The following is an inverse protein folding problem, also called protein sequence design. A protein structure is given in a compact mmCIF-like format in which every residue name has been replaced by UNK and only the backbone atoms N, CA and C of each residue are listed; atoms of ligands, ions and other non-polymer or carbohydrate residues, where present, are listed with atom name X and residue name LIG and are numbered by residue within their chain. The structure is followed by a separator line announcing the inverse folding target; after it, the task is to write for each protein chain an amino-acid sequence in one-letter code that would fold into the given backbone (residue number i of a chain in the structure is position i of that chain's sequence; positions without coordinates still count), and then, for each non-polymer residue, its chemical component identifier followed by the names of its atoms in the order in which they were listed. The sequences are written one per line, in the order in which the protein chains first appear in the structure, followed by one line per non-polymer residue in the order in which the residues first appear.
data_IF_686608794688
#
_entry.id   IF_686608794688
#
_cell.length_a   1.000
_cell.length_b   1.000
_cell.length_c   1.000
_cell.angle_alpha   90.00
_cell.angle_beta   90.00
_cell.angle_gamma   90.00
#
_symmetry.space_group_name_H-M   'P 1'
#
loop_
_entity.id
_entity.type
_entity.pdbx_description
1 polymer ?
#
# COMPACT_ATOMS: atom_id res chain seq x y z
N UNK A 1 54.49 -22.88 57.60
CA UNK A 1 54.66 -23.03 56.29
C UNK A 1 53.45 -23.71 55.65
N UNK A 2 52.89 -22.46 55.03
CA UNK A 2 51.57 -22.29 54.61
C UNK A 2 51.85 -23.05 52.75
N UNK A 3 50.79 -23.81 52.33
CA UNK A 3 50.93 -24.62 50.97
C UNK A 3 50.19 -23.52 50.08
N UNK A 4 51.01 -23.69 48.70
CA UNK A 4 50.43 -23.30 47.47
C UNK A 4 49.17 -22.96 47.01
N UNK A 5 49.16 -21.33 47.02
CA UNK A 5 47.84 -21.32 45.86
C UNK A 5 47.98 -21.31 44.52
N UNK A 6 47.40 -22.09 44.04
CA UNK A 6 47.56 -22.38 42.38
C UNK A 6 46.37 -21.30 42.09
N UNK A 7 47.69 -20.77 41.26
CA UNK A 7 46.56 -19.93 40.52
C UNK A 7 46.15 -20.28 38.93
N UNK A 8 44.85 -19.77 38.94
CA UNK A 8 43.92 -20.64 37.55
C UNK A 8 43.92 -19.49 36.32
N UNK A 9 44.54 -19.88 35.39
CA UNK A 9 44.71 -18.85 34.15
C UNK A 9 43.70 -19.40 33.44
N UNK A 10 42.02 -19.44 33.99
CA UNK A 10 41.33 -19.43 32.87
C UNK A 10 40.15 -18.64 33.02
N UNK A 11 40.01 -17.29 32.93
CA UNK A 11 39.33 -16.25 32.09
C UNK A 11 39.33 -16.19 30.55
N UNK A 12 38.65 -17.23 30.26
CA UNK A 12 38.21 -16.69 28.63
C UNK A 12 37.86 -15.28 28.36
N UNK A 13 38.88 -14.79 27.71
CA UNK A 13 38.65 -13.45 27.50
C UNK A 13 37.28 -13.69 26.02
N UNK A 14 36.20 -12.27 26.97
CA UNK A 14 35.21 -12.45 25.79
C UNK A 14 36.00 -12.19 24.38
N UNK A 15 35.23 -12.13 23.53
CA UNK A 15 35.61 -11.80 21.95
C UNK A 15 35.93 -10.66 21.71
N UNK A 16 37.06 -10.52 21.22
CA UNK A 16 37.46 -8.78 21.53
C UNK A 16 36.84 -8.13 20.39
N UNK A 17 36.34 -6.72 20.91
CA UNK A 17 35.33 -5.80 20.30
C UNK A 17 36.86 -5.57 19.04
N UNK A 18 36.34 -5.96 17.81
CA UNK A 18 36.75 -5.94 16.34
C UNK A 18 36.32 -4.52 16.70
N UNK A 19 37.64 -3.23 16.78
CA UNK A 19 37.23 -1.78 16.18
C UNK A 19 36.88 -1.55 14.68
N UNK A 20 35.57 -0.70 14.60
CA UNK A 20 35.36 -0.55 13.17
C UNK A 20 35.99 0.67 12.55
N UNK A 21 36.52 0.21 11.17
CA UNK A 21 37.50 1.12 10.67
C UNK A 21 36.90 2.55 10.54
N UNK A 22 37.46 3.64 11.50
CA UNK A 22 37.16 5.22 10.92
C UNK A 22 37.17 5.64 10.09
N UNK A 23 35.92 5.32 9.12
CA UNK A 23 35.63 4.99 7.97
C UNK A 23 33.74 5.73 7.53
N UNK A 24 34.39 7.05 6.51
CA UNK A 24 32.97 7.79 5.90
C UNK A 24 32.05 6.27 4.67
N UNK A 25 32.83 5.51 4.32
CA UNK A 25 32.11 4.04 3.73
C UNK A 25 31.44 3.58 4.78
N UNK A 26 30.08 3.33 4.75
CA UNK A 26 28.91 3.22 5.19
C UNK A 26 29.15 1.29 4.98
N UNK A 27 28.86 0.66 3.72
CA UNK A 27 29.03 -0.42 3.88
C UNK A 27 30.53 -1.24 4.60
N UNK A 28 31.59 -0.42 4.63
CA UNK A 28 33.01 -0.78 4.65
C UNK A 28 32.76 -1.15 6.61
N UNK A 29 31.83 0.18 7.19
CA UNK A 29 31.52 0.30 8.37
C UNK A 29 30.50 -1.12 9.02
N UNK A 30 29.69 -0.87 8.36
CA UNK A 30 28.51 -2.05 8.45
C UNK A 30 28.60 -3.59 7.83
N UNK A 31 29.72 -4.30 7.74
CA UNK A 31 29.77 -5.30 6.54
C UNK A 31 28.46 -5.89 6.79
N UNK A 32 28.53 -7.17 5.65
CA UNK A 32 28.00 -8.18 5.85
C UNK A 32 28.49 -9.69 5.68
N UNK A 33 29.40 -9.43 5.49
CA UNK A 33 30.43 -11.05 5.60
C UNK A 33 29.87 -12.03 6.03
N UNK A 34 29.77 -12.20 7.24
CA UNK A 34 29.56 -12.92 8.71
C UNK A 34 28.29 -13.10 8.92
N UNK A 35 27.61 -14.03 9.36
CA UNK A 35 26.63 -14.18 10.41
C UNK A 35 26.88 -13.19 11.55
N UNK A 36 27.56 -13.43 12.30
CA UNK A 36 27.92 -11.90 13.27
C UNK A 36 27.73 -10.58 12.87
N UNK A 37 27.85 -10.15 11.40
CA UNK A 37 27.75 -9.08 11.18
C UNK A 37 26.03 -8.54 10.97
N UNK A 38 25.24 -9.46 9.99
CA UNK A 38 24.19 -9.84 9.81
C UNK A 38 23.07 -9.55 10.86
N UNK A 39 23.52 -10.38 12.07
CA UNK A 39 22.98 -10.17 13.11
C UNK A 39 22.84 -8.91 14.10
N UNK A 40 24.42 -7.92 14.40
CA UNK A 40 24.70 -6.95 14.77
C UNK A 40 23.89 -5.87 13.80
N UNK A 41 23.72 -6.06 12.52
CA UNK A 41 22.64 -4.63 11.55
C UNK A 41 21.17 -5.06 12.38
N UNK A 42 20.81 -6.40 12.18
CA UNK A 42 19.25 -6.39 12.61
C UNK A 42 18.57 -6.31 14.17
N UNK A 43 19.95 -6.32 15.04
CA UNK A 43 19.71 -5.65 16.17
C UNK A 43 19.96 -7.31 17.30
N UNK A 44 19.87 -8.37 16.78
CA UNK A 44 19.84 -9.76 17.67
C UNK A 44 21.00 -10.18 18.11
N UNK A 45 22.12 -9.17 18.59
CA UNK A 45 23.54 -9.46 18.44
C UNK A 45 24.12 -8.79 19.85
N UNK A 46 24.49 -9.17 20.94
CA UNK A 46 25.31 -8.70 22.52
C UNK A 46 25.53 -7.46 21.82
N UNK A 47 26.59 -7.16 20.81
CA UNK A 47 27.57 -5.84 20.34
C UNK A 47 26.71 -5.25 18.99
N UNK A 48 25.22 -5.53 19.11
CA UNK A 48 24.45 -4.52 17.91
C UNK A 48 25.21 -3.39 17.52
N UNK A 49 24.36 -3.17 16.35
CA UNK A 49 24.77 -1.49 16.21
C UNK A 49 23.72 -0.52 16.67
N UNK A 50 23.75 -0.18 17.36
CA UNK A 50 22.61 0.78 18.22
C UNK A 50 22.28 2.21 17.29
N UNK A 51 23.23 2.51 16.93
CA UNK A 51 23.32 3.84 16.16
C UNK A 51 22.48 3.44 15.01
N UNK A 52 22.30 2.57 14.47
CA UNK A 52 21.40 2.42 13.25
C UNK A 52 19.88 2.04 13.98
N UNK A 53 19.11 3.02 14.65
CA UNK A 53 17.87 3.04 14.89
C UNK A 53 16.25 3.19 14.08
N UNK A 54 17.41 3.69 12.59
CA UNK A 54 16.33 3.80 11.46
C UNK A 54 15.79 2.14 10.86
N UNK A 55 15.28 1.86 10.86
CA UNK A 55 15.01 0.23 10.35
C UNK A 55 15.12 0.17 8.65
N UNK A 56 14.85 0.97 7.72
CA UNK A 56 15.20 1.07 6.41
C UNK A 56 16.22 0.86 6.39
N UNK A 57 17.29 1.70 6.85
CA UNK A 57 18.82 1.95 6.68
C UNK A 57 19.41 0.43 7.08
N UNK A 58 19.12 -0.41 7.68
CA UNK A 58 19.31 -1.72 8.50
C UNK A 58 18.87 -2.65 6.75
N UNK A 59 17.40 -2.58 6.40
CA UNK A 59 17.77 -3.22 5.40
C UNK A 59 18.20 -3.33 4.17
N UNK A 60 18.91 -1.78 3.59
CA UNK A 60 19.72 -0.56 2.98
C UNK A 60 21.09 -1.99 3.13
N UNK A 61 21.40 -1.74 4.16
CA UNK A 61 22.86 -2.67 4.41
C UNK A 61 22.67 -4.16 4.21
N UNK A 62 21.82 -4.68 5.34
CA UNK A 62 21.49 -5.97 4.22
C UNK A 62 20.94 -6.31 2.98
N UNK A 63 20.90 -5.41 1.98
CA UNK A 63 21.13 -5.63 0.57
C UNK A 63 22.14 -6.36 -0.24
N UNK A 64 23.52 -5.48 0.69
CA UNK A 64 25.00 -5.76 0.22
C UNK A 64 25.12 -7.45 0.39
N UNK A 65 24.44 -8.11 1.04
CA UNK A 65 24.37 -9.56 1.55
C UNK A 65 24.55 -9.97 0.15
N UNK A 66 23.51 -9.54 -1.19
CA UNK A 66 22.99 -10.12 -2.06
C UNK A 66 24.20 -11.23 -2.90
N UNK A 67 25.27 -10.16 -2.78
CA UNK A 67 26.41 -10.73 -3.50
C UNK A 67 27.54 -12.08 -2.44
N UNK A 68 26.94 -11.52 -1.68
CA UNK A 68 27.89 -12.63 0.11
C UNK A 68 27.06 -14.35 -0.04
N UNK A 69 28.15 -14.93 0.66
CA UNK A 69 27.42 -16.00 1.49
C UNK A 69 26.29 -16.06 2.70
N UNK A 70 26.34 -15.03 2.94
CA UNK A 70 24.93 -14.68 3.94
C UNK A 70 24.27 -14.55 3.23
N UNK A 71 23.60 -14.25 1.91
CA UNK A 71 22.67 -13.27 1.58
C UNK A 71 21.14 -14.42 2.18
N UNK A 72 21.09 -15.69 2.38
CA UNK A 72 19.96 -16.44 2.96
C UNK A 72 20.33 -16.07 3.95
N UNK A 73 20.97 -16.28 4.87
CA UNK A 73 20.73 -16.12 6.43
C UNK A 73 20.17 -14.16 6.48
N UNK A 74 20.76 -13.54 5.34
CA UNK A 74 20.34 -11.89 5.71
C UNK A 74 18.72 -11.65 5.21
N UNK A 75 18.05 -12.73 4.26
CA UNK A 75 16.80 -13.10 4.08
C UNK A 75 15.71 -13.83 5.27
N UNK A 76 16.52 -14.24 5.89
CA UNK A 76 15.48 -15.37 6.61
C UNK A 76 15.79 -15.32 7.86
N UNK A 77 16.71 -15.39 8.08
CA UNK A 77 17.45 -15.09 9.87
C UNK A 77 18.27 -16.64 9.91
N UNK A 78 18.70 -16.82 11.26
CA UNK A 78 19.73 -17.92 11.82
C UNK A 78 18.34 -18.77 12.13
N UNK A 79 18.54 -20.08 11.95
CA UNK A 79 17.54 -21.29 12.26
C UNK A 79 16.91 -20.93 13.66
N UNK A 80 18.15 -21.32 14.79
CA UNK A 80 17.95 -21.01 16.16
C UNK A 80 17.87 -19.80 16.97
N UNK A 81 18.19 -18.62 16.16
CA UNK A 81 18.30 -17.42 17.01
C UNK A 81 17.50 -15.79 16.10
N UNK A 82 16.74 -16.82 15.03
CA UNK A 82 16.39 -15.74 14.23
C UNK A 82 17.12 -14.60 13.40
N UNK A 83 16.64 -13.35 13.28
CA UNK A 83 17.07 -12.26 12.35
C UNK A 83 17.20 -12.45 11.13
N UNK A 84 17.80 -11.43 10.59
CA UNK A 84 17.85 -11.01 8.87
C UNK A 84 16.58 -10.13 9.17
N UNK A 85 16.10 -10.20 7.44
CA UNK A 85 15.34 -9.54 7.44
C UNK A 85 13.76 -9.33 7.73
N UNK A 86 13.29 -11.01 7.45
CA UNK A 86 12.01 -11.62 8.25
C UNK A 86 11.54 -11.11 9.35
N UNK A 87 13.12 -11.04 10.32
CA UNK A 87 12.39 -10.24 11.81
C UNK A 87 11.87 -8.80 11.51
N UNK A 88 12.69 -8.17 10.76
CA UNK A 88 11.95 -6.40 11.07
C UNK A 88 10.76 -6.39 10.47
N UNK A 89 10.35 -7.01 9.52
CA UNK A 89 9.02 -6.96 8.75
C UNK A 89 7.96 -8.28 9.05
N UNK A 90 8.20 -9.40 9.99
CA UNK A 90 7.54 -10.31 10.50
C UNK A 90 7.65 -10.60 11.78
N UNK A 91 6.08 -10.85 11.91
CA UNK A 91 6.30 -11.02 13.72
C UNK A 91 4.86 -12.26 14.07
N UNK A 92 5.26 -13.29 14.55
CA UNK A 92 3.67 -14.14 14.61
C UNK A 92 2.75 -13.50 15.23
N UNK A 93 2.73 -12.78 15.99
CA UNK A 93 2.05 -12.42 17.42
C UNK A 93 1.96 -10.38 17.44
N UNK A 94 0.99 -9.70 17.23
CA UNK A 94 1.18 -8.25 17.63
C UNK A 94 2.09 -7.61 16.40
N UNK A 95 2.55 -6.44 16.41
CA UNK A 95 2.72 -5.38 14.72
C UNK A 95 4.28 -6.03 14.89
N UNK A 96 4.80 -6.12 13.62
CA UNK A 96 6.18 -6.72 13.64
C UNK A 96 7.39 -5.18 13.90
N UNK A 97 8.29 -5.33 14.10
CA UNK A 97 9.36 -3.46 14.14
C UNK A 97 9.41 -2.62 13.23
N UNK A 98 8.58 -3.15 11.47
CA UNK A 98 8.60 -1.99 10.80
C UNK A 98 7.28 -1.48 11.22
N UNK A 99 5.99 -2.30 11.00
CA UNK A 99 5.01 -1.21 11.18
C UNK A 99 5.12 -0.65 12.54
N UNK A 100 6.24 -0.96 13.85
CA UNK A 100 6.15 0.14 15.15
C UNK A 100 6.44 1.14 15.04
N UNK A 101 7.89 1.27 14.19
CA UNK A 101 9.10 2.19 14.10
C UNK A 101 9.05 2.84 12.98
N UNK A 102 8.34 2.28 11.83
CA UNK A 102 8.38 2.87 10.66
C UNK A 102 7.16 3.60 10.56
N UNK A 103 5.87 2.61 9.63
CA UNK A 103 4.78 2.65 9.39
C UNK A 103 3.89 3.75 10.62
N UNK A 104 3.94 3.32 11.44
CA UNK A 104 3.22 4.19 12.77
C UNK A 104 3.16 5.72 12.48
N UNK A 105 4.76 5.69 12.87
CA UNK A 105 5.43 7.28 13.35
C UNK A 105 5.42 7.87 11.89
N UNK A 106 5.29 7.19 11.09
CA UNK A 106 5.52 7.66 9.31
C UNK A 106 4.26 8.48 8.57
N UNK A 107 3.34 7.42 9.26
CA UNK A 107 1.83 7.97 8.66
C UNK A 107 1.23 8.80 9.92
N UNK A 108 1.63 9.37 10.79
CA UNK A 108 1.39 10.42 12.00
C UNK A 108 2.32 11.36 11.78
N UNK A 109 3.22 11.39 10.85
CA UNK A 109 4.45 12.69 10.52
C UNK A 109 3.35 12.97 9.38
N UNK A 110 3.67 12.25 8.42
CA UNK A 110 2.53 12.46 7.17
C UNK A 110 0.92 13.24 7.39
N UNK A 111 0.34 13.03 8.62
CA UNK A 111 -0.58 13.28 8.84
C UNK A 111 -0.83 14.65 9.18
N UNK A 112 0.37 14.90 10.12
CA UNK A 112 1.09 16.51 10.52
C UNK A 112 1.25 17.19 9.48
N UNK A 113 1.87 16.80 8.49
CA UNK A 113 2.10 17.75 7.00
C UNK A 113 0.77 17.90 6.19
N UNK A 114 -0.43 17.07 6.63
CA UNK A 114 -1.13 17.26 5.63
C UNK A 114 -1.33 16.30 4.50
N UNK A 115 -0.28 15.20 4.34
CA UNK A 115 0.00 14.45 3.36
C UNK A 115 -0.93 13.71 3.35
N UNK A 116 -1.41 12.92 4.47
CA UNK A 116 -2.60 12.25 4.60
C UNK A 116 -3.51 11.94 6.31
N UNK A 117 -4.77 11.34 5.72
CA UNK A 117 -5.25 10.85 4.16
C UNK A 117 -4.99 12.56 3.45
N UNK A 118 -5.37 12.18 1.68
CA UNK A 118 -5.28 12.80 1.15
C UNK A 118 -6.44 13.52 0.90
N UNK A 119 -6.47 14.97 1.30
CA UNK A 119 -7.67 16.19 1.52
C UNK A 119 -8.07 17.36 0.23
N UNK A 120 -9.31 16.51 -0.33
CA UNK A 120 -9.78 17.19 -1.43
C UNK A 120 -10.51 18.47 -1.11
N UNK A 121 -9.82 19.80 -1.54
CA UNK A 121 -10.66 20.88 -1.53
C UNK A 121 -11.91 21.06 -2.00
N UNK A 122 -12.85 20.21 -2.41
CA UNK A 122 -14.97 19.94 -2.93
C UNK A 122 -14.66 21.35 -3.50
N UNK A 123 -14.67 22.29 -2.09
CA UNK A 123 -15.62 23.80 -2.30
C UNK A 123 -14.67 25.25 -3.28
N UNK A 124 -13.79 24.34 -3.43
CA UNK A 124 -12.58 25.27 -4.16
C UNK A 124 -13.03 24.34 -5.92
N UNK A 125 -13.22 23.66 -6.45
CA UNK A 125 -13.64 22.70 -7.69
C UNK A 125 -14.85 23.52 -8.20
N UNK A 126 -14.56 23.44 -9.70
CA UNK A 126 -16.19 23.14 -10.37
C UNK A 126 -17.53 22.91 -10.10
N UNK A 127 -18.30 23.91 -10.55
CA UNK A 127 -19.60 23.49 -9.61
C UNK A 127 -19.96 21.69 -10.31
N UNK A 128 -20.74 20.73 -9.46
CA UNK A 128 -20.79 19.11 -9.47
C UNK A 128 -19.74 18.41 -8.93
N UNK A 129 -18.56 19.23 -9.07
CA UNK A 129 -17.15 18.01 -8.26
C UNK A 129 -17.38 17.91 -7.21
N UNK A 130 -17.10 16.51 -6.97
CA UNK A 130 -17.19 15.82 -5.80
C UNK A 130 -15.80 14.67 -5.53
N UNK A 131 -15.46 14.49 -4.31
CA UNK A 131 -15.03 13.94 -3.77
C UNK A 131 -15.19 12.47 -3.37
N UNK A 132 -14.73 11.28 -3.21
CA UNK A 132 -15.19 9.95 -2.29
C UNK A 132 -13.91 9.36 -1.71
N UNK A 133 -13.92 9.31 -0.69
CA UNK A 133 -12.70 9.17 0.63
C UNK A 133 -13.34 7.47 1.45
N UNK A 134 -12.83 6.85 1.65
CA UNK A 134 -12.92 5.62 2.13
C UNK A 134 -12.04 4.87 3.26
N UNK A 135 -12.52 4.96 4.13
CA UNK A 135 -11.58 4.23 5.18
C UNK A 135 -11.76 2.48 4.83
N UNK A 136 -10.89 1.56 4.19
CA UNK A 136 -11.48 0.42 4.09
C UNK A 136 -10.43 -0.27 4.45
N UNK A 137 -10.22 -2.05 4.74
CA UNK A 137 -9.93 -2.78 5.07
C UNK A 137 -9.70 -4.08 4.32
N UNK A 138 -8.77 -4.56 4.07
CA UNK A 138 -8.50 -5.58 3.67
C UNK A 138 -8.77 -6.82 4.15
N UNK A 139 -9.61 -7.90 2.99
CA UNK A 139 -9.70 -9.28 3.41
C UNK A 139 -9.14 -10.18 3.01
N UNK A 140 -8.04 -9.95 1.78
CA UNK A 140 -6.66 -10.48 1.79
C UNK A 140 -5.46 -9.96 1.31
N UNK A 141 -4.75 -10.48 1.26
CA UNK A 141 -3.20 -9.70 0.76
C UNK A 141 -3.27 -8.65 -0.24
N UNK A 142 -2.28 -7.58 0.24
CA UNK A 142 -2.02 -6.65 -1.26
C UNK A 142 -0.82 -6.54 -1.33
N UNK A 143 -0.52 -6.88 -2.90
CA UNK A 143 0.98 -6.90 -3.07
C UNK A 143 0.72 -5.82 -4.51
N UNK A 144 1.96 -4.68 -4.42
CA UNK A 144 2.16 -4.39 -5.54
C UNK A 144 3.60 -4.35 -5.90
N UNK A 145 4.64 -4.21 -6.81
CA UNK A 145 5.87 -4.21 -6.88
C UNK A 145 6.31 -3.34 -6.98
N UNK A 146 7.32 -3.00 -5.95
CA UNK A 146 8.38 -1.99 -5.82
C UNK A 146 9.62 -2.18 -6.92
N UNK A 147 10.21 -0.91 -7.61
CA UNK A 147 11.13 -0.70 -8.93
C UNK A 147 12.22 -0.39 -7.92
N UNK A 148 12.47 -1.03 -6.95
CA UNK A 148 13.91 -0.86 -6.03
C UNK A 148 15.42 -1.41 -6.59
N UNK A 149 16.51 -1.05 -7.07
CA UNK A 149 17.02 -1.99 -7.75
C UNK A 149 18.03 -2.67 -6.68
N UNK A 150 18.64 -3.81 -6.53
CA UNK A 150 19.37 -4.05 -5.75
C UNK A 150 18.88 -4.64 -4.25
N UNK A 151 17.46 -4.82 -4.32
CA UNK A 151 16.87 -4.96 -3.07
C UNK A 151 16.71 -6.77 -2.87
N UNK A 152 16.65 -7.34 -1.36
CA UNK A 152 17.16 -8.38 -0.69
C UNK A 152 15.81 -9.25 -0.98
N UNK A 153 14.78 -8.90 -1.21
CA UNK A 153 13.93 -9.96 -1.90
C UNK A 153 13.59 -9.79 -3.37
N UNK A 154 13.22 -10.52 -4.17
CA UNK A 154 13.07 -10.28 -5.91
C UNK A 154 11.48 -10.17 -5.82
N UNK A 155 10.69 -9.81 -4.91
CA UNK A 155 9.71 -8.95 -4.39
C UNK A 155 9.00 -8.14 -3.57
N UNK A 156 10.25 -6.97 -3.60
CA UNK A 156 9.57 -5.93 -2.59
C UNK A 156 8.37 -5.40 -3.05
N UNK A 157 7.90 -4.89 -2.02
CA UNK A 157 6.19 -3.98 -2.13
C UNK A 157 6.32 -2.54 -2.08
N UNK A 158 5.61 -2.47 -3.21
CA UNK A 158 5.60 -0.92 -3.19
C UNK A 158 5.95 0.15 -1.96
N UNK A 159 6.66 0.82 -1.32
CA UNK A 159 6.61 1.55 -0.80
C UNK A 159 7.05 3.56 -1.36
N UNK A 160 6.56 4.52 -0.24
CA UNK A 160 6.62 5.81 -0.67
C UNK A 160 7.85 6.15 -0.28
N UNK A 161 8.78 6.47 -1.21
CA UNK A 161 9.96 7.01 -0.98
C UNK A 161 10.67 7.24 -0.24
N UNK A 162 10.22 8.57 1.16
CA UNK A 162 11.05 9.05 1.90
C UNK A 162 10.51 8.37 3.22
N UNK A 163 9.34 8.20 3.26
CA UNK A 163 8.56 7.35 4.71
C UNK A 163 8.60 6.20 5.07
N UNK A 164 8.80 5.77 3.53
CA UNK A 164 8.77 3.97 3.07
C UNK A 164 7.42 3.18 3.79
N UNK A 165 6.47 4.32 3.84
CA UNK A 165 5.30 3.57 4.14
C UNK A 165 4.19 2.80 2.79
N UNK A 166 4.34 1.29 2.86
CA UNK A 166 3.07 0.80 1.78
C UNK A 166 2.57 1.42 1.18
N UNK A 167 2.47 1.55 -0.03
CA UNK A 167 1.28 1.99 -1.12
C UNK A 167 0.67 1.64 -2.12
N UNK A 168 -0.54 1.93 -2.41
CA UNK A 168 -0.40 1.75 -4.13
C UNK A 168 -0.56 3.36 -4.84
N UNK A 169 0.23 2.87 -5.82
CA UNK A 169 0.50 4.19 -6.49
C UNK A 169 -1.26 5.16 -6.88
N UNK A 170 -1.24 6.53 -7.16
CA UNK A 170 -2.46 6.95 -8.16
C UNK A 170 -2.14 5.96 -9.52
N UNK A 171 -1.42 5.56 -10.11
CA UNK A 171 -1.47 5.34 -11.58
C UNK A 171 -1.64 3.30 -11.50
N UNK A 172 -1.80 3.42 -9.87
CA UNK A 172 -2.41 1.42 -10.24
C UNK A 172 -3.56 1.64 -9.92
N UNK A 173 -4.39 2.68 -8.84
CA UNK A 173 -5.91 2.64 -8.77
C UNK A 173 -6.22 3.16 -10.26
N UNK A 174 -6.04 4.31 -11.13
CA UNK A 174 -6.22 4.41 -11.78
C UNK A 174 -6.38 3.25 -13.41
N UNK A 175 -5.28 2.49 -13.23
CA UNK A 175 -5.10 1.25 -14.24
C UNK A 175 -6.43 0.03 -13.79
N UNK A 176 -6.52 0.03 -12.27
CA UNK A 176 -7.76 -1.46 -12.00
C UNK A 176 -9.10 -0.51 -12.04
N UNK A 177 -8.99 0.80 -11.92
CA UNK A 177 -10.64 1.36 -11.62
C UNK A 177 -11.42 1.75 -13.61
N UNK A 178 -10.17 1.95 -13.93
CA UNK A 178 -10.13 1.86 -15.69
C UNK A 178 -10.19 0.45 -16.35
N UNK A 179 -10.05 -0.77 -15.74
CA UNK A 179 -10.41 -2.03 -16.52
C UNK A 179 -11.61 -2.65 -16.04
N UNK A 180 -11.80 -2.14 -14.69
CA UNK A 180 -13.42 -1.95 -14.32
C UNK A 180 -14.61 -1.53 -14.85
N UNK A 181 -14.24 -0.23 -15.58
CA UNK A 181 -14.96 0.66 -16.00
C UNK A 181 -15.36 0.42 -17.36
N UNK A 182 -14.33 -0.11 -18.25
CA UNK A 182 -14.51 -0.68 -19.12
C UNK A 182 -15.56 -2.26 -19.37
N UNK A 183 -14.82 -2.99 -18.00
CA UNK A 183 -16.14 -4.14 -17.93
C UNK A 183 -17.39 -3.68 -18.19
N UNK A 184 -17.43 -2.59 -17.44
CA UNK A 184 -19.11 -2.28 -16.51
C UNK A 184 -19.64 -1.41 -17.51
N UNK A 185 -19.34 -0.54 -18.26
CA UNK A 185 -19.67 0.14 -19.20
C UNK A 185 -19.44 -0.40 -20.97
N UNK A 186 -19.51 -1.31 -20.71
CA UNK A 186 -18.65 -1.90 -22.23
C UNK A 186 -19.68 -1.56 -23.63
N UNK A 187 -21.07 -1.15 -23.29
CA UNK A 187 -22.21 -0.74 -24.54
C UNK A 187 -21.21 1.06 -24.24
N UNK A 188 -21.36 1.49 -23.12
CA UNK A 188 -20.87 2.96 -23.50
C UNK A 188 -19.65 3.40 -22.69
N UNK A 189 -18.50 3.13 -24.02
CA UNK A 189 -16.98 3.23 -24.30
C UNK A 189 -16.90 4.70 -23.87
N UNK A 190 -17.39 5.87 -24.20
CA UNK A 190 -17.49 7.34 -23.82
C UNK A 190 -17.46 7.75 -22.36
N UNK A 191 -17.98 7.21 -21.57
CA UNK A 191 -18.59 7.24 -20.19
C UNK A 191 -16.96 7.35 -19.89
N UNK A 192 -16.72 6.05 -20.10
CA UNK A 192 -14.52 5.30 -19.62
C UNK A 192 -13.99 6.49 -20.28
N UNK A 193 -13.66 7.00 -21.83
CA UNK A 193 -12.85 7.83 -22.03
C UNK A 193 -13.07 9.35 -21.87
N UNK A 194 -14.06 9.80 -21.34
CA UNK A 194 -14.33 11.22 -20.62
C UNK A 194 -13.90 11.09 -18.99
N UNK A 195 -14.04 9.85 -18.65
CA UNK A 195 -13.76 9.96 -16.83
C UNK A 195 -12.42 9.61 -16.55
N UNK A 196 -11.30 8.84 -17.86
CA UNK A 196 -10.11 8.79 -17.61
C UNK A 196 -9.30 9.43 -18.32
N UNK A 197 -9.93 10.01 -19.30
CA UNK A 197 -8.83 10.44 -20.93
C UNK A 197 -8.61 9.51 -21.97
N UNK A 198 -8.45 10.57 -23.09
CA UNK A 198 -8.03 9.20 -24.22
C UNK A 198 -7.05 10.13 -24.83
N UNK A 199 -6.29 8.91 -25.15
CA UNK A 199 -4.53 9.00 -25.82
C UNK A 199 -5.28 8.81 -27.40
N UNK A 200 -5.50 10.06 -28.33
CA UNK A 200 -5.06 10.16 -29.86
C UNK A 200 -3.73 9.45 -29.99
N UNK A 201 -3.93 8.52 -30.88
CA UNK A 201 -2.73 7.84 -31.41
C UNK A 201 -2.19 8.41 -32.89
N UNK A 202 -2.80 9.59 -33.23
CA UNK A 202 -2.73 10.35 -34.47
C UNK A 202 -1.96 11.26 -34.15
N UNK A 203 -0.70 11.47 -33.92
CA UNK A 203 0.33 12.63 -34.45
C UNK A 203 0.00 14.05 -33.72
N UNK A 204 -1.67 14.12 -33.41
CA UNK A 204 -1.91 15.76 -32.52
C UNK A 204 -1.64 15.72 -31.22
N UNK A 205 -0.88 16.99 -30.43
CA UNK A 205 -0.65 17.24 -29.67
C UNK A 205 -1.79 17.49 -28.10
N UNK A 206 -2.98 16.72 -28.70
CA UNK A 206 -4.15 17.31 -27.83
C UNK A 206 -4.79 15.84 -27.26
N UNK A 207 -4.53 15.13 -26.44
CA UNK A 207 -5.06 14.25 -25.49
C UNK A 207 -6.02 14.91 -24.58
N UNK A 208 -7.44 14.23 -24.88
CA UNK A 208 -8.18 14.73 -23.95
C UNK A 208 -7.66 14.50 -22.10
N UNK A 209 -7.67 15.32 -21.28
CA UNK A 209 -7.66 15.14 -20.17
C UNK A 209 -8.76 14.24 -19.23
N UNK A 210 -8.87 12.96 -18.72
CA UNK A 210 -9.77 12.48 -17.80
C UNK A 210 -10.46 13.58 -16.50
N UNK A 211 -11.70 13.56 -16.32
CA UNK A 211 -12.29 14.08 -15.07
C UNK A 211 -11.95 13.57 -13.65
N UNK A 212 -11.17 12.32 -14.03
CA UNK A 212 -11.07 11.90 -12.56
C UNK A 212 -9.48 11.78 -12.05
N UNK A 213 -9.33 12.24 -11.45
CA UNK A 213 -8.10 12.77 -10.06
C UNK A 213 -8.12 11.09 -9.13
N UNK A 214 -7.24 10.84 -9.37
CA UNK A 214 -6.82 9.24 -8.27
C UNK A 214 -5.45 10.05 -7.51
N UNK A 215 -5.67 9.16 -6.21
CA UNK A 215 -4.98 9.73 -4.82
C UNK A 215 -4.07 8.24 -4.57
N UNK A 216 -2.83 8.07 -4.44
CA UNK A 216 -1.93 7.25 -3.50
C UNK A 216 -3.10 6.51 -2.71
N UNK A 217 -2.85 5.76 -2.10
CA UNK A 217 -2.80 4.95 -0.49
C UNK A 217 -2.49 4.78 0.02
N UNK A 218 -1.75 4.88 1.31
CA UNK A 218 -0.80 4.15 1.88
C UNK A 218 -1.18 3.34 3.04
N UNK A 219 -0.50 2.27 3.43
CA UNK A 219 -1.33 1.26 4.11
C UNK A 219 -0.50 1.19 5.65
N UNK A 220 -1.17 0.84 6.59
CA UNK A 220 -0.68 0.87 8.04
C UNK A 220 -0.15 -0.63 8.53
N UNK A 221 0.16 -1.35 7.83
CA UNK A 221 0.93 -2.73 7.82
C UNK A 221 1.74 -3.23 6.57
N UNK A 222 2.79 -4.18 6.68
CA UNK A 222 3.57 -4.95 5.91
C UNK A 222 3.39 -6.14 6.49
N UNK A 223 3.92 -7.60 5.80
CA UNK A 223 4.65 -8.63 6.35
C UNK A 223 4.88 -9.51 4.97
N UNK A 224 5.65 -10.53 5.27
CA UNK A 224 5.78 -11.42 4.17
C UNK A 224 4.76 -11.96 4.30
N UNK A 225 4.48 -12.97 2.96
CA UNK A 225 3.52 -14.36 2.29
C UNK A 225 4.44 -14.97 1.79
N UNK A 226 3.97 -16.39 1.65
CA UNK A 226 4.82 -17.57 0.99
C UNK A 226 3.88 -18.40 -0.55
N UNK A 227 4.88 -17.91 -1.53
CA UNK A 227 3.77 -18.82 -2.31
C UNK A 227 4.60 -20.05 -2.61
N UNK A 228 4.02 -21.21 -2.44
CA UNK A 228 4.73 -22.48 -2.85
C UNK A 228 4.47 -22.55 -4.62
N UNK A 229 4.86 -22.66 -5.07
CA UNK A 229 4.27 -22.98 -6.98
C UNK A 229 4.25 -24.72 -6.86
N UNK A 230 3.44 -25.26 -7.56
CA UNK A 230 3.17 -26.51 -7.78
C UNK A 230 3.75 -26.90 -9.22
N UNK A 231 4.50 -27.93 -9.45
CA UNK A 231 4.46 -28.20 -10.71
C UNK A 231 3.28 -29.26 -11.33
N UNK A 232 2.97 -28.66 -12.35
CA UNK A 232 1.91 -29.29 -13.14
C UNK A 232 1.64 -31.23 -13.24
N UNK A 233 3.09 -31.18 -13.09
CA UNK A 233 3.76 -32.69 -13.75
C UNK A 233 3.87 -33.94 -12.67
N UNK A 234 4.53 -33.29 -11.59
CA UNK A 234 4.57 -33.92 -10.49
C UNK A 234 3.69 -33.44 -9.70
N UNK A 235 3.31 -32.69 -8.91
CA UNK A 235 2.25 -32.31 -8.51
C UNK A 235 3.02 -32.02 -7.01
N UNK A 236 4.61 -31.94 -6.83
CA UNK A 236 5.45 -31.62 -5.71
C UNK A 236 5.25 -29.99 -6.08
N UNK A 237 5.35 -29.32 -4.48
CA UNK A 237 5.88 -28.56 -4.76
C UNK A 237 7.27 -27.68 -5.31
N UNK A 238 7.68 -26.54 -5.27
CA UNK A 238 8.40 -25.99 -6.04
C UNK A 238 9.45 -25.47 -5.59
N UNK A 239 10.42 -24.04 -5.26
CA UNK A 239 10.79 -22.93 -4.53
C UNK A 239 9.53 -22.11 -4.29
N UNK A 240 9.51 -21.91 -2.76
CA UNK A 240 8.96 -21.27 -2.42
C UNK A 240 9.23 -19.70 -2.86
N UNK A 241 8.51 -19.08 -2.98
CA UNK A 241 8.57 -17.89 -3.56
C UNK A 241 7.89 -16.62 -2.39
N UNK A 242 9.17 -16.15 -2.04
CA UNK A 242 8.48 -14.83 -0.66
C UNK A 242 8.38 -13.57 -1.73
N UNK A 243 7.12 -12.85 -0.90
CA UNK A 243 6.47 -11.85 -1.42
C UNK A 243 6.29 -11.12 -0.02
N UNK A 244 7.00 -9.49 -0.30
CA UNK A 244 6.70 -8.47 0.80
C UNK A 244 4.64 -8.63 0.44
N UNK A 245 3.93 -8.35 1.85
CA UNK A 245 2.93 -7.89 1.57
C UNK A 245 2.08 -6.67 2.47
N UNK A 246 1.14 -6.12 1.83
CA UNK A 246 0.04 -5.79 3.16
C UNK A 246 -0.68 -6.69 3.42
N UNK A 247 -0.57 -6.89 5.12
CA UNK A 247 -1.36 -8.48 5.26
C UNK A 247 -2.78 -7.91 4.89
N UNK A 248 -3.52 -9.02 4.89
CA UNK A 248 -5.40 -8.95 5.50
C UNK A 248 -5.50 -9.13 7.34
N UNK A 249 -6.28 -7.46 7.14
CA UNK A 249 -6.97 -6.80 8.15
C UNK A 249 -6.22 -5.21 8.33
N UNK A 250 -4.62 -5.15 7.40
CA UNK A 250 -4.51 -3.74 7.31
C UNK A 250 -5.67 -2.40 6.56
N UNK A 251 -4.99 -1.30 7.05
CA UNK A 251 -6.40 -0.60 6.74
C UNK A 251 -5.60 0.69 5.38
N UNK A 252 -6.52 1.44 4.93
CA UNK A 252 -5.86 2.38 4.11
C UNK A 252 -7.36 3.40 3.33
N UNK A 253 -6.88 4.35 3.57
CA UNK A 253 -7.76 5.21 3.45
C UNK A 253 -7.65 5.28 1.22
N UNK A 254 -8.72 5.51 0.56
CA UNK A 254 -8.96 5.29 -0.61
C UNK A 254 -9.36 6.61 -1.11
N UNK A 255 -8.69 8.16 -2.01
CA UNK A 255 -9.52 8.76 -2.26
C UNK A 255 -9.51 9.12 -3.79
N UNK A 256 -10.85 9.27 -4.50
CA UNK A 256 -10.89 10.08 -5.84
C UNK A 256 -11.70 11.23 -6.12
N UNK A 257 -11.44 11.85 -6.38
CA UNK A 257 -11.59 13.42 -6.99
C UNK A 257 -12.50 13.38 -8.39
N UNK A 258 -13.45 14.07 -8.60
CA UNK A 258 -14.00 13.90 -10.04
C UNK A 258 -14.05 15.48 -10.12
N UNK A 259 -13.75 15.54 -11.42
CA UNK A 259 -13.64 17.69 -11.48
C UNK A 259 -14.24 17.60 -13.40
N UNK A 260 -15.41 18.07 -13.06
CA UNK A 260 -16.08 18.25 -14.90
C UNK A 260 -16.22 19.69 -15.42
N UNK A 261 -14.79 19.91 -15.55
CA UNK A 261 -13.88 21.01 -15.99
C UNK A 261 -14.50 21.37 -17.41
N UNK A 262 -14.91 20.27 -18.43
CA UNK A 262 -15.40 20.34 -19.47
C UNK A 262 -16.95 20.51 -19.45
N UNK A 263 -17.42 20.68 -18.77
CA UNK A 263 -18.79 21.17 -18.70
C UNK A 263 -19.13 22.05 -18.27
N UNK A 264 -18.29 23.02 -18.02
CA UNK A 264 -18.31 24.54 -18.38
C UNK A 264 -19.20 25.45 -19.59
N UNK A 265 -20.53 25.60 -19.48
CA UNK A 265 -20.72 26.56 -20.48
C UNK A 265 -21.86 25.32 -20.58
N UNK A 266 -22.19 24.20 -20.63
CA UNK A 266 -23.23 23.46 -21.42
C UNK A 266 -24.38 24.27 -20.40
N UNK A 267 -25.54 24.13 -21.21
CA UNK A 267 -26.87 23.88 -20.48
C UNK A 267 -26.71 22.70 -18.76
N UNK A 268 -27.48 23.52 -18.01
CA UNK A 268 -27.35 23.04 -16.71
C UNK A 268 -27.94 21.66 -16.48
N UNK A 269 -29.27 21.16 -17.50
CA UNK A 269 -29.62 19.58 -17.22
C UNK A 269 -29.03 18.98 -17.75
N UNK A 270 -28.00 19.02 -19.25
CA UNK A 270 -27.27 18.68 -19.56
C UNK A 270 -26.03 18.10 -18.87
N UNK A 271 -25.56 18.97 -18.02
CA UNK A 271 -24.29 18.92 -17.25
C UNK A 271 -24.99 17.91 -16.28
N UNK A 272 -26.04 18.48 -15.36
CA UNK A 272 -26.44 17.27 -14.40
C UNK A 272 -26.75 15.90 -14.65
N UNK A 273 -26.82 15.94 -16.19
CA UNK A 273 -27.59 14.21 -16.83
C UNK A 273 -26.01 13.63 -16.44
N UNK A 274 -25.33 14.26 -17.32
CA UNK A 274 -23.09 13.63 -17.40
C UNK A 274 -23.18 13.50 -16.15
N UNK A 275 -22.83 14.38 -15.29
CA UNK A 275 -22.74 14.25 -13.69
C UNK A 275 -23.30 13.08 -13.03
N UNK A 276 -24.19 13.10 -13.17
CA UNK A 276 -25.01 11.39 -12.95
C UNK A 276 -24.24 10.23 -13.46
N UNK A 277 -25.19 10.10 -14.60
CA UNK A 277 -24.29 9.20 -14.88
C UNK A 277 -22.72 8.64 -14.65
N UNK A 278 -21.67 10.15 -14.97
CA UNK A 278 -20.52 9.38 -14.32
C UNK A 278 -20.34 9.12 -12.83
N UNK A 279 -20.92 9.86 -12.01
CA UNK A 279 -20.91 9.38 -10.46
C UNK A 279 -21.91 7.73 -10.27
N UNK A 280 -22.96 7.92 -10.94
CA UNK A 280 -23.03 5.84 -10.78
C UNK A 280 -22.23 4.93 -11.19
N UNK A 281 -21.37 5.32 -12.50
CA UNK A 281 -20.62 4.33 -13.05
C UNK A 281 -19.44 4.46 -12.13
N UNK A 282 -18.92 5.82 -11.39
CA UNK A 282 -17.62 5.35 -10.46
C UNK A 282 -17.81 4.96 -9.25
N UNK A 283 -19.13 5.17 -8.58
CA UNK A 283 -19.43 4.71 -6.96
C UNK A 283 -19.52 2.84 -7.89
N UNK A 284 -19.96 2.57 -8.54
CA UNK A 284 -19.88 1.08 -9.32
C UNK A 284 -18.72 0.19 -9.30
N UNK A 285 -18.04 1.16 -10.07
CA UNK A 285 -16.74 0.72 -10.60
C UNK A 285 -15.55 0.82 -9.35
N UNK A 286 -15.82 1.61 -8.23
CA UNK A 286 -15.07 1.30 -6.84
C UNK A 286 -15.84 0.22 -5.89
N UNK A 287 -16.58 -0.11 -6.01
CA UNK A 287 -17.38 -1.27 -5.39
C UNK A 287 -16.34 -2.26 -5.94
N UNK A 288 -17.03 -2.83 -7.06
CA UNK A 288 -16.50 -4.13 -8.04
C UNK A 288 -15.07 -4.29 -7.74
N UNK A 289 -14.43 -3.06 -8.29
CA UNK A 289 -12.72 -2.87 -8.05
C UNK A 289 -12.34 -3.48 -6.46
N UNK A 290 -13.11 -3.05 -5.53
CA UNK A 290 -12.52 -3.27 -4.10
C UNK A 290 -13.33 -4.39 -3.40
N UNK A 291 -14.62 -4.89 -3.99
CA UNK A 291 -14.97 -6.35 -3.27
C UNK A 291 -15.07 -6.83 -3.80
N UNK A 292 -14.95 -7.16 -5.37
CA UNK A 292 -15.00 -8.61 -6.05
C UNK A 292 -13.37 -8.46 -7.26
N UNK A 293 -12.91 -7.79 -7.96
CA UNK A 293 -12.61 -7.57 -8.84
C UNK A 293 -10.89 -7.83 -8.33
N UNK A 294 -10.65 -7.30 -7.12
CA UNK A 294 -9.60 -6.84 -6.53
C UNK A 294 -8.21 -5.51 -6.96
N UNK A 295 -7.28 -5.33 -6.03
CA UNK A 295 -6.66 -4.19 -6.93
C UNK A 295 -5.27 -4.37 -6.59
N UNK A 296 -4.57 -5.32 -6.66
CA UNK A 296 -3.55 -5.99 -6.57
C UNK A 296 -3.20 -6.31 -7.70
N UNK A 297 -1.56 -6.43 -7.88
CA UNK A 297 -0.92 -7.29 -9.28
C UNK A 297 -1.20 -8.82 -8.95
N UNK A 298 -1.55 -9.65 -7.73
CA UNK A 298 -1.79 -10.61 -8.03
C UNK A 298 -3.43 -11.03 -7.98
N UNK A 299 -4.37 -10.18 -8.55
CA UNK A 299 -5.33 -10.61 -8.69
C UNK A 299 -5.97 -11.96 -9.32
N UNK A 300 -5.20 -13.01 -9.98
CA UNK A 300 -5.68 -14.00 -10.54
C UNK A 300 -5.87 -15.11 -8.93
N UNK A 301 -4.94 -15.05 -8.19
CA UNK A 301 -5.03 -15.37 -6.58
C UNK A 301 -5.69 -15.07 -5.36
N UNK A 302 -6.76 -13.81 -5.68
CA UNK A 302 -7.58 -13.18 -4.96
C UNK A 302 -7.00 -12.23 -3.94
N UNK A 303 -5.83 -11.85 -4.51
CA UNK A 303 -5.26 -10.59 -3.24
C UNK A 303 -5.90 -9.05 -4.42
N UNK A 304 -5.66 -8.11 -2.96
CA UNK A 304 -6.07 -6.88 -3.06
C UNK A 304 -7.46 -7.17 -2.93
N UNK A 305 -8.62 -7.83 -2.34
CA UNK A 305 -10.03 -7.49 -1.84
C UNK A 305 -10.03 -6.85 -0.31
N UNK A 306 -11.42 -5.87 -0.51
CA UNK A 306 -11.28 -5.24 1.01
C UNK A 306 -13.06 -5.75 1.25
N UNK A 307 -13.16 -5.53 3.02
CA UNK A 307 -14.51 -5.68 3.24
C UNK A 307 -15.29 -4.52 2.91
N UNK A 308 -16.44 -5.33 2.25
CA UNK A 308 -17.89 -4.79 2.06
C UNK A 308 -18.63 -3.93 2.73
N UNK A 309 -18.06 -3.81 4.08
CA UNK A 309 -18.80 -3.25 5.04
C UNK A 309 -17.80 -2.83 6.32
N UNK A 310 -18.04 -1.23 7.35
CA UNK A 310 -17.21 -1.17 8.16
C UNK A 310 -18.22 -0.94 9.62
N UNK A 311 -17.85 -2.01 10.30
CA UNK A 311 -18.35 -2.51 11.03
C UNK A 311 -18.02 -1.34 12.77
N UNK A 312 -16.87 -0.89 12.43
CA UNK A 312 -16.39 -0.26 13.98
C UNK A 312 -16.64 1.54 13.96
N UNK A 313 -17.18 2.08 14.50
CA UNK A 313 -17.60 3.29 14.87
C UNK A 313 -16.47 4.04 15.42
N UNK A 314 -15.37 3.44 16.41
CA UNK A 314 -14.13 4.30 16.57
C UNK A 314 -12.86 4.34 16.01
N UNK A 315 -12.65 3.20 15.39
CA UNK A 315 -11.49 2.42 14.76
C UNK A 315 -11.87 2.81 12.91
N UNK A 316 -13.50 3.41 12.74
CA UNK A 316 -13.25 3.32 11.06
C UNK A 316 -14.60 4.09 10.93
N UNK A 317 -13.75 5.72 10.09
CA UNK A 317 -15.18 6.66 10.42
C UNK A 317 -16.46 6.17 9.02
N UNK A 318 -15.98 5.05 7.89
CA UNK A 318 -16.27 4.58 6.78
C UNK A 318 -15.59 5.19 5.79
N UNK A 319 -16.64 6.16 4.81
CA UNK A 319 -16.37 6.87 3.85
C UNK A 319 -17.40 8.45 3.88
N UNK A 320 -16.89 9.29 2.85
CA UNK A 320 -17.41 10.09 2.90
C UNK A 320 -17.44 10.56 1.49
N UNK A 321 -18.73 10.40 0.73
CA UNK A 321 -18.78 11.43 -0.76
C UNK A 321 -19.14 12.90 -0.11
N UNK A 322 -18.06 13.75 -0.73
CA UNK A 322 -18.65 15.27 -0.79
C UNK A 322 -18.85 15.36 -1.80
N UNK A 323 -19.87 16.10 -2.34
CA UNK A 323 -20.48 17.17 -3.43
C UNK A 323 -20.23 18.65 -3.50
N UNK A 324 -20.16 19.51 -4.24
CA UNK A 324 -19.81 20.78 -4.45
C UNK A 324 -21.57 21.08 -4.28
N UNK A 325 -21.88 21.73 -3.66
CA UNK A 325 -23.55 22.18 -3.77
C UNK A 325 -24.51 21.32 -2.83
N UNK A 326 -24.01 20.30 -2.56
CA UNK A 326 -24.63 19.19 -1.47
C UNK A 326 -24.49 18.63 -0.25
N UNK A 327 -25.71 18.30 0.59
CA UNK A 327 -24.79 18.00 2.03
C UNK A 327 -23.28 16.56 1.86
N UNK A 328 -22.54 16.55 2.71
CA UNK A 328 -21.88 15.22 2.46
C UNK A 328 -22.53 13.75 3.09
N UNK A 329 -22.35 12.50 2.01
CA UNK A 329 -22.67 11.69 2.06
C UNK A 329 -21.63 11.01 2.86
N UNK A 330 -22.39 10.34 4.45
CA UNK A 330 -21.33 9.49 4.77
C UNK A 330 -22.25 8.04 4.89
N UNK A 331 -21.32 7.13 4.75
CA UNK A 331 -21.74 5.85 4.62
C UNK A 331 -20.99 4.87 5.28
N UNK A 332 -21.59 3.90 5.83
CA UNK A 332 -20.54 2.33 6.59
C UNK A 332 -20.54 1.56 5.52
N UNK A 333 -21.20 1.43 4.54
CA UNK A 333 -21.06 0.02 3.29
C UNK A 333 -21.02 0.41 1.55
N UNK A 334 -20.67 -0.24 1.01
CA UNK A 334 -20.89 -0.37 -0.30
C UNK A 334 -22.38 -0.10 -0.50
N UNK A 335 -22.91 -0.96 -0.06
CA UNK A 335 -24.66 -1.04 0.33
C UNK A 335 -25.25 0.03 0.72
N UNK A 336 -25.06 0.89 1.10
CA UNK A 336 -25.47 2.27 2.05
C UNK A 336 -25.01 3.60 0.90
N UNK A 337 -23.56 3.21 0.58
CA UNK A 337 -23.14 4.27 -0.27
C UNK A 337 -23.82 4.08 -1.99
N UNK A 338 -24.64 2.86 -2.68
CA UNK A 338 -25.33 2.97 -3.78
C UNK A 338 -26.30 3.52 -3.47
N UNK A 339 -27.19 3.02 -2.33
CA UNK A 339 -28.70 3.79 -2.07
C UNK A 339 -28.41 5.46 -2.13
N UNK A 340 -27.41 5.82 -1.19
CA UNK A 340 -27.53 6.77 -0.90
C UNK A 340 -26.90 8.32 -2.10
N UNK A 341 -25.91 7.12 -3.18
CA UNK A 341 -25.96 8.17 -4.18
C UNK A 341 -26.98 8.10 -5.43
N UNK A 342 -28.19 7.36 -5.35
CA UNK A 342 -29.05 7.00 -6.19
C UNK A 342 -30.04 8.37 -5.82
N UNK A 343 -30.63 8.25 -4.33
CA UNK A 343 -31.20 9.20 -3.85
C UNK A 343 -30.35 10.76 -4.48
N UNK A 344 -29.32 11.20 -4.74
CA UNK A 344 -28.50 11.90 -4.77
C UNK A 344 -28.45 12.11 -6.74
N UNK A 345 -28.38 11.52 -6.94
CA UNK A 345 -28.70 11.31 -8.53
C UNK A 345 -30.48 11.60 -9.18
N UNK A 346 -30.94 11.22 -8.17
CA UNK A 346 -32.48 11.40 -8.44
C UNK A 346 -32.51 13.23 -8.10
N UNK A 347 -32.02 13.56 -7.75
CA UNK A 347 -32.09 15.22 -7.21
C UNK A 347 -31.01 15.64 -7.67
N UNK A 348 -29.95 15.45 -8.47
CA UNK A 348 -29.56 15.90 -9.44
C UNK A 348 -29.95 15.80 -11.25
N UNK A 349 -31.07 15.22 -11.17
CA UNK A 349 -31.73 14.73 -12.31
C UNK A 349 -33.10 15.37 -12.54
N UNK A 350 -33.41 15.47 -11.28
CA UNK A 350 -35.08 16.15 -10.67
C UNK A 350 -36.17 15.00 -11.12
N UNK A 351 -35.62 13.78 -11.71
CA UNK A 351 -36.76 12.65 -11.57
C UNK A 351 -36.48 11.62 -10.42
N UNK A 352 -38.01 11.38 -9.61
CA UNK A 352 -38.07 10.47 -8.93
C UNK A 352 -38.13 9.33 -9.99
N UNK A 353 -36.95 8.53 -9.92
CA UNK A 353 -36.80 7.01 -10.40
C UNK A 353 -37.69 6.05 -9.44
N UNK A 354 -38.83 5.94 -10.12
CA UNK A 354 -40.23 4.54 -9.50
C UNK A 354 -38.80 2.84 -8.93
N UNK A 355 -38.49 2.67 -7.60
CA UNK A 355 -37.82 1.81 -7.51
C UNK A 355 -38.29 0.63 -8.70
N UNK A 356 -36.45 0.36 -8.96
CA UNK A 356 -36.53 -1.27 -9.75
C UNK A 356 -36.67 -2.09 -8.86
N UNK A 357 -37.39 -3.29 -9.23
CA UNK A 357 -38.38 -4.50 -8.18
C UNK A 357 -36.78 -5.62 -8.20
#
# INVERSE_FOLDING_TARGET
MPSDTRHNPQRRRGPARRALPETYDLFVRYPTETEEDVRRIVGNHPQAFRELGWIPTRIELLATSLVERTKELARSGHRKFGGGYRSLVHQKRGDNPYTREVIRPALAQMEALGLYPPAVPVKMLPDYSFAIQIRFMLTRPFYSRDDAPFYLHENPLMKERVFKVPMIRASGWKGTLREAARRLAEDRPELVDRLFGAILDDGEERGRKGRLIFYPTFFDAIDLDMINPHSRRTKAGTVPIVLEIVPPGATGYFTLAYVPFDLAGLPDEEARRQVAADLGLVVHMVERTMCRYGFSAKRSRGYGLAAATFPDRRQYPGGCLEMKGFAPLRFRSFSELNRRVAGLIEELVGEKVGRLA
#
